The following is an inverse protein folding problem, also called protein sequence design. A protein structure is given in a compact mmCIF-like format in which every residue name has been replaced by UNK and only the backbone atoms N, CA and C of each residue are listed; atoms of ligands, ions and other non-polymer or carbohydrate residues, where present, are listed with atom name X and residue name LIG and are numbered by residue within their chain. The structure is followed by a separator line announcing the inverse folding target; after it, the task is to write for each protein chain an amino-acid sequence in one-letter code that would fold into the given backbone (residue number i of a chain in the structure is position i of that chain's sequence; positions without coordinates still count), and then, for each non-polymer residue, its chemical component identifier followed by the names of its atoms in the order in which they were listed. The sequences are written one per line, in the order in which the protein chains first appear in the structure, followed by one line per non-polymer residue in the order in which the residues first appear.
data_IF_947150510723
#
_entry.id   IF_947150510723
#
_cell.length_a   1.000
_cell.length_b   1.000
_cell.length_c   1.000
_cell.angle_alpha   90.00
_cell.angle_beta   90.00
_cell.angle_gamma   90.00
#
_symmetry.space_group_name_H-M   'P 1'
#
loop_
_entity.id
_entity.type
_entity.pdbx_description
1 polymer ?
#
# COMPACT_ATOMS: atom_id res chain seq x y z
N UNK A 1 -22.77 37.25 -1.21
CA UNK A 1 -22.76 35.40 -1.67
C UNK A 1 -23.56 35.73 -2.62
N UNK A 2 -22.59 35.21 -3.74
CA UNK A 2 -23.11 35.06 -5.00
C UNK A 2 -23.69 33.58 -5.20
N UNK A 3 -24.90 34.11 -6.53
CA UNK A 3 -26.00 32.48 -6.27
C UNK A 3 -24.87 31.39 -7.02
N UNK A 4 -24.27 32.02 -8.25
CA UNK A 4 -23.01 31.34 -8.56
C UNK A 4 -22.58 30.27 -7.80
N UNK A 5 -21.74 30.83 -6.68
CA UNK A 5 -20.76 29.93 -6.08
C UNK A 5 -21.62 29.15 -5.01
N UNK A 6 -22.82 28.80 -5.34
CA UNK A 6 -23.79 28.32 -4.51
C UNK A 6 -24.11 26.73 -5.02
N UNK A 7 -23.94 27.03 -6.45
CA UNK A 7 -24.16 25.90 -8.13
C UNK A 7 -23.17 25.29 -7.89
N UNK A 8 -21.95 25.90 -7.60
CA UNK A 8 -20.69 24.76 -8.05
C UNK A 8 -20.00 23.88 -6.91
N UNK A 9 -20.74 24.32 -5.37
CA UNK A 9 -20.46 23.72 -4.04
C UNK A 9 -20.62 21.96 -4.77
N UNK A 10 -21.58 21.77 -4.96
CA UNK A 10 -21.98 20.02 -5.65
C UNK A 10 -20.51 19.46 -6.17
N UNK A 11 -20.44 20.27 -7.06
CA UNK A 11 -19.24 19.67 -8.25
C UNK A 11 -18.08 19.62 -7.52
N UNK A 12 -17.26 20.60 -6.56
CA UNK A 12 -16.42 20.69 -5.93
C UNK A 12 -16.53 19.36 -4.88
N UNK A 13 -17.18 19.32 -4.33
CA UNK A 13 -17.69 17.79 -3.35
C UNK A 13 -17.55 16.64 -4.25
N UNK A 14 -18.01 16.64 -5.28
CA UNK A 14 -17.67 15.50 -6.02
C UNK A 14 -16.19 15.32 -6.48
N UNK A 15 -15.68 16.37 -7.27
CA UNK A 15 -14.49 16.41 -7.53
C UNK A 15 -13.29 16.20 -6.27
N UNK A 16 -13.80 16.35 -4.65
CA UNK A 16 -12.81 16.31 -3.72
C UNK A 16 -13.44 14.92 -3.29
N UNK A 17 -14.29 14.51 -3.43
CA UNK A 17 -14.58 12.82 -3.42
C UNK A 17 -13.71 12.09 -4.04
N UNK A 18 -13.37 11.99 -5.67
CA UNK A 18 -13.08 11.50 -7.00
C UNK A 18 -11.49 12.03 -6.44
N UNK A 19 -11.04 13.14 -6.24
CA UNK A 19 -9.59 13.20 -5.60
C UNK A 19 -8.84 12.11 -4.41
N UNK A 20 -9.75 12.06 -3.34
CA UNK A 20 -9.50 11.67 -2.67
C UNK A 20 -9.07 9.88 -3.26
N UNK A 21 -10.45 9.43 -3.87
CA UNK A 21 -10.54 7.97 -4.39
C UNK A 21 -9.38 7.45 -5.13
N UNK A 22 -8.53 8.72 -6.22
CA UNK A 22 -7.77 8.63 -6.74
C UNK A 22 -6.38 8.51 -5.74
N UNK A 23 -6.15 9.25 -4.85
CA UNK A 23 -5.00 9.63 -4.05
C UNK A 23 -4.67 7.98 -3.34
N UNK A 24 -5.71 7.41 -2.69
CA UNK A 24 -5.98 5.95 -2.01
C UNK A 24 -5.87 4.89 -3.25
N UNK A 25 -5.90 5.15 -4.33
CA UNK A 25 -5.64 4.05 -5.31
C UNK A 25 -4.08 4.25 -5.59
N UNK A 26 -3.86 5.16 -5.95
CA UNK A 26 -2.13 5.87 -6.19
C UNK A 26 -1.47 5.50 -5.23
N UNK A 27 -1.80 5.76 -3.54
CA UNK A 27 -0.82 5.09 -2.74
C UNK A 27 -1.04 3.63 -2.39
N UNK A 28 -2.11 2.60 -2.44
CA UNK A 28 -1.77 1.60 -2.85
C UNK A 28 -0.77 0.77 -3.97
N UNK A 29 -1.07 1.40 -4.73
CA UNK A 29 0.17 1.19 -5.84
C UNK A 29 1.16 1.39 -5.94
N UNK A 30 1.66 3.03 -5.12
CA UNK A 30 2.85 2.98 -4.78
C UNK A 30 2.88 2.71 -3.24
N UNK A 31 2.68 1.73 -3.39
CA UNK A 31 3.51 0.93 -1.95
C UNK A 31 4.82 0.62 -2.60
N UNK A 32 6.23 1.08 -1.81
CA UNK A 32 7.25 1.22 -1.79
C UNK A 32 7.77 -0.73 -1.41
N UNK A 33 7.98 -1.65 -2.60
CA UNK A 33 7.87 -2.64 -2.04
C UNK A 33 8.77 -2.73 -1.29
N UNK A 34 8.21 -3.42 0.13
CA UNK A 34 9.32 -2.47 1.65
C UNK A 34 9.29 -3.97 1.74
N UNK A 35 10.46 -4.57 1.59
CA UNK A 35 11.27 -5.87 1.63
C UNK A 35 11.91 -6.29 3.23
N UNK A 36 11.82 -5.52 3.79
CA UNK A 36 12.29 -5.27 5.47
C UNK A 36 10.61 -5.81 6.57
N UNK A 37 9.38 -5.60 6.00
CA UNK A 37 8.22 -6.33 6.06
C UNK A 37 8.62 -8.08 5.90
N UNK A 38 9.33 -8.45 4.60
CA UNK A 38 8.99 -10.35 4.00
C UNK A 38 10.49 -10.46 4.91
N UNK A 39 11.36 -9.84 4.86
CA UNK A 39 12.56 -10.53 5.60
C UNK A 39 13.24 -11.01 6.92
N UNK A 40 12.10 -10.77 7.38
CA UNK A 40 12.35 -11.19 8.96
C UNK A 40 11.48 -11.99 9.53
N UNK A 41 11.27 -12.97 8.20
CA UNK A 41 10.70 -14.31 8.39
C UNK A 41 11.66 -15.47 8.94
N UNK A 42 13.15 -14.85 8.74
CA UNK A 42 14.12 -15.82 9.25
C UNK A 42 14.30 -16.70 8.28
N UNK A 43 15.39 -17.73 8.13
CA UNK A 43 15.31 -19.13 7.17
C UNK A 43 13.85 -19.79 7.25
N UNK A 44 13.77 -19.65 6.03
CA UNK A 44 12.38 -20.77 6.27
C UNK A 44 12.57 -21.78 5.76
N UNK A 45 11.51 -23.30 5.97
CA UNK A 45 11.90 -24.85 6.61
C UNK A 45 12.91 -24.79 5.65
N UNK A 46 12.93 -24.91 4.38
CA UNK A 46 14.15 -25.34 3.39
C UNK A 46 15.70 -24.44 3.90
N UNK A 47 15.72 -23.53 4.54
CA UNK A 47 16.89 -23.03 4.99
C UNK A 47 17.51 -23.94 6.04
N UNK A 48 16.41 -23.79 7.05
CA UNK A 48 16.58 -24.60 8.42
C UNK A 48 16.71 -26.48 7.77
N UNK A 49 16.46 -27.19 7.26
CA UNK A 49 16.56 -28.34 6.83
C UNK A 49 17.99 -28.96 6.41
N UNK A 50 17.98 -27.84 5.37
CA UNK A 50 20.02 -27.40 5.05
C UNK A 50 20.64 -27.80 5.90
N UNK A 51 20.61 -26.73 7.09
CA UNK A 51 21.73 -26.79 8.36
C UNK A 51 21.33 -27.71 9.37
N UNK A 52 20.37 -28.55 9.09
CA UNK A 52 19.93 -29.71 9.88
C UNK A 52 20.64 -31.21 9.05
N UNK A 53 21.02 -31.01 8.06
CA UNK A 53 21.85 -31.79 7.04
C UNK A 53 23.10 -31.67 7.57
N UNK A 54 23.94 -30.33 6.85
CA UNK A 54 24.84 -29.97 7.32
C UNK A 54 25.54 -30.29 9.25
N UNK A 55 24.74 -30.27 10.10
CA UNK A 55 24.97 -30.80 11.33
C UNK A 55 24.93 -32.39 11.55
N UNK A 56 24.58 -32.75 10.69
CA UNK A 56 24.14 -34.41 10.78
C UNK A 56 25.46 -34.90 9.86
N UNK A 57 26.30 -34.62 9.06
CA UNK A 57 27.69 -35.11 8.47
C UNK A 57 28.82 -34.51 9.73
#
# INVERSE_FOLDING_TARGET
MNSMELALRPLRRHLTRLAQRCVALIEGVIDPYRPELYYMRGPGPKCRARRQATLRD
#
